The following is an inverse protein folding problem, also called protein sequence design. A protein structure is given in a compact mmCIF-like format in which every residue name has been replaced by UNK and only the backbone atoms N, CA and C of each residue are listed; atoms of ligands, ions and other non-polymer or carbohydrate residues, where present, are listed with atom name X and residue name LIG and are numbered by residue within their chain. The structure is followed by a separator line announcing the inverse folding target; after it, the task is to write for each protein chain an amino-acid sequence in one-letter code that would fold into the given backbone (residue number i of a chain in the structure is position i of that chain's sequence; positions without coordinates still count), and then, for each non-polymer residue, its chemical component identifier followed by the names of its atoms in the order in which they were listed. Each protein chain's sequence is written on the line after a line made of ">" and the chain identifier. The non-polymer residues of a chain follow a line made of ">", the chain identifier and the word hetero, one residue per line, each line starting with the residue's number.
data_IF_704303339015
#
_entry.id   IF_704303339015
#
_cell.length_a   1.000
_cell.length_b   1.000
_cell.length_c   1.000
_cell.angle_alpha   90.00
_cell.angle_beta   90.00
_cell.angle_gamma   90.00
#
_symmetry.space_group_name_H-M   'P 1'
#
loop_
_entity.id
_entity.type
_entity.pdbx_description
1 polymer ?
#
# COMPACT_ATOMS: atom_id res chain seq x y z
N UNK A 1 -4.69 4.94 23.62
CA UNK A 1 -3.71 4.71 23.11
C UNK A 1 -2.45 3.09 23.46
N UNK A 2 -3.35 2.32 24.00
CA UNK A 2 -3.05 0.79 24.27
C UNK A 2 -2.50 0.04 22.78
N UNK A 3 -3.60 0.03 21.82
CA UNK A 3 -3.93 -0.57 20.69
C UNK A 3 -2.85 -0.17 19.42
N UNK A 4 -2.81 1.49 19.18
CA UNK A 4 -1.88 2.21 18.47
C UNK A 4 -0.21 1.67 19.20
N UNK A 5 0.09 1.80 20.53
CA UNK A 5 1.20 1.58 20.52
C UNK A 5 1.56 0.12 20.10
N UNK A 6 1.05 -1.02 19.93
CA UNK A 6 1.00 -2.10 19.61
C UNK A 6 0.72 -2.45 18.10
N UNK A 7 -0.13 -1.71 17.29
CA UNK A 7 -0.19 -1.14 15.82
C UNK A 7 1.53 -0.81 15.45
N UNK A 8 2.18 0.32 16.05
CA UNK A 8 3.39 0.65 15.95
C UNK A 8 4.50 -0.57 15.92
N UNK A 9 3.82 -1.82 17.39
CA UNK A 9 5.52 -2.09 17.78
C UNK A 9 5.17 -3.40 16.61
N UNK A 10 4.05 -3.56 16.04
CA UNK A 10 3.99 -4.35 14.71
C UNK A 10 4.47 -4.44 13.42
N UNK A 11 4.43 -3.05 13.22
CA UNK A 11 4.83 -2.21 11.91
C UNK A 11 6.39 -2.38 12.06
N UNK A 12 7.17 -1.80 13.56
CA UNK A 12 9.08 -2.17 13.40
C UNK A 12 9.34 -3.15 13.73
N UNK A 13 7.86 -4.70 14.22
CA UNK A 13 8.75 -5.79 14.18
C UNK A 13 8.72 -6.36 12.70
N UNK A 14 8.30 -6.11 11.42
CA UNK A 14 8.33 -6.62 10.19
C UNK A 14 9.56 -6.11 10.02
N UNK A 15 9.44 -4.49 10.00
CA UNK A 15 10.76 -3.92 9.36
C UNK A 15 11.84 -4.19 9.85
N UNK A 16 12.25 -4.56 11.07
CA UNK A 16 13.09 -5.07 11.55
C UNK A 16 13.74 -6.85 11.86
N UNK A 17 12.44 -7.37 10.65
CA UNK A 17 12.50 -8.98 10.20
C UNK A 17 13.02 -8.51 9.13
N UNK A 18 12.62 -8.18 8.20
CA UNK A 18 12.79 -7.58 6.55
C UNK A 18 12.23 -6.13 6.47
N UNK A 19 13.34 -5.37 6.24
CA UNK A 19 13.57 -4.65 5.81
C UNK A 19 12.95 -3.90 4.49
N UNK A 20 12.33 -3.50 4.27
CA UNK A 20 11.58 -2.63 3.37
C UNK A 20 10.17 -3.48 3.11
N UNK A 21 9.95 -4.38 3.52
CA UNK A 21 8.41 -5.15 3.66
C UNK A 21 7.19 -4.51 4.03
N UNK A 22 7.05 -3.51 4.66
CA UNK A 22 5.82 -2.77 4.96
C UNK A 22 5.96 -1.65 3.75
N UNK A 23 7.42 -1.18 3.92
CA UNK A 23 7.47 0.17 2.26
C UNK A 23 6.80 -0.45 1.04
N UNK A 24 7.19 -1.61 1.02
CA UNK A 24 6.95 -2.13 -0.60
C UNK A 24 4.88 -2.49 -0.69
N UNK A 25 4.85 -2.61 0.58
CA UNK A 25 2.95 -3.04 0.23
C UNK A 25 2.36 -1.36 0.56
N UNK A 26 3.23 -0.51 1.25
CA UNK A 26 2.69 0.67 1.20
C UNK A 26 2.94 1.91 -0.05
N UNK A 27 4.15 1.64 -0.94
CA UNK A 27 4.52 2.62 -2.18
C UNK A 27 3.22 1.36 -3.35
N UNK A 28 3.50 0.20 -2.91
CA UNK A 28 2.49 -0.38 -4.00
C UNK A 28 0.87 -0.04 -3.94
N UNK A 29 0.40 0.31 -2.89
CA UNK A 29 -0.68 0.79 -2.64
C UNK A 29 -1.28 2.24 -3.18
N UNK A 30 -0.19 2.73 -2.79
CA UNK A 30 -0.26 4.36 -3.11
C UNK A 30 -0.60 4.33 -4.45
N UNK A 31 0.38 4.17 -5.38
CA UNK A 31 0.55 4.18 -7.06
C UNK A 31 -0.82 3.43 -7.85
N UNK A 32 -0.84 2.09 -6.91
CA UNK A 32 -2.56 1.38 -7.21
C UNK A 32 -3.52 2.88 -7.05
N UNK A 33 -3.70 3.44 -6.13
CA UNK A 33 -4.49 4.37 -5.57
C UNK A 33 -4.82 5.41 -6.81
N UNK A 34 -3.40 6.06 -6.83
CA UNK A 34 -2.94 7.06 -7.88
C UNK A 34 -3.17 7.14 -9.12
N UNK A 35 -2.77 5.91 -9.58
CA UNK A 35 -3.20 5.25 -10.84
C UNK A 35 -4.50 5.90 -11.51
N UNK A 36 -5.56 5.56 -11.40
CA UNK A 36 -6.81 5.98 -11.78
C UNK A 36 -6.97 7.31 -11.99
N UNK A 37 -6.62 8.45 -11.63
CA UNK A 37 -6.47 9.84 -11.37
C UNK A 37 -5.95 10.11 -13.09
N UNK A 38 -5.32 9.58 -13.37
CA UNK A 38 -4.69 9.39 -14.81
C UNK A 38 -6.02 9.55 -16.05
N UNK A 39 -6.18 8.57 -15.86
CA UNK A 39 -7.44 8.05 -16.76
C UNK A 39 -9.04 8.67 -16.52
N UNK A 40 -8.91 9.32 -15.22
CA UNK A 40 -9.91 10.50 -15.31
C UNK A 40 -9.62 11.68 -15.90
N UNK A 41 -8.47 11.95 -15.41
CA UNK A 41 -7.97 13.14 -16.23
C UNK A 41 -7.72 13.60 -17.39
N UNK A 42 -7.29 11.97 -18.08
CA UNK A 42 -8.02 11.77 -19.81
C UNK A 42 -9.45 11.90 -19.97
N UNK A 43 -10.21 11.30 -19.46
CA UNK A 43 -11.75 11.69 -19.81
C UNK A 43 -12.20 12.83 -19.52
N UNK A 44 -11.79 13.79 -18.78
CA UNK A 44 -11.73 15.43 -18.83
C UNK A 44 -11.21 16.08 -19.63
N UNK A 45 -10.15 15.95 -19.88
CA UNK A 45 -9.24 16.86 -21.34
C UNK A 45 -10.46 16.62 -22.61
N UNK A 46 -10.92 14.94 -22.85
CA UNK A 46 -11.87 14.50 -24.24
C UNK A 46 -13.17 15.54 -23.85
N UNK A 47 -13.82 14.95 -22.65
CA UNK A 47 -15.11 16.51 -23.00
C UNK A 47 -14.87 17.86 -23.18
N UNK A 48 -13.89 18.22 -22.18
CA UNK A 48 -13.30 19.69 -22.70
C UNK A 48 -13.15 19.87 -24.21
N UNK A 49 -12.30 19.37 -25.04
CA UNK A 49 -12.08 18.93 -26.17
C UNK A 49 -13.38 19.02 -27.03
N UNK A 50 -14.23 18.42 -26.82
CA UNK A 50 -15.54 18.24 -27.39
C UNK A 50 -16.72 19.08 -27.34
N UNK A 51 -16.11 20.22 -25.58
CA UNK A 51 -17.01 21.10 -25.74
C UNK A 51 -16.72 22.55 -25.98
N UNK A 52 -15.69 23.08 -26.28
CA UNK A 52 -14.51 23.87 -26.61
C UNK A 52 -14.45 24.16 -28.12
N UNK A 53 -14.43 22.62 -28.82
CA UNK A 53 -14.40 22.73 -30.34
C UNK A 53 -12.75 22.64 -29.98
N UNK A 54 -11.58 22.57 -29.49
CA UNK A 54 -10.01 22.77 -29.31
C UNK A 54 -9.54 21.81 -30.57
N UNK A 55 -8.27 22.59 -30.73
CA UNK A 55 -7.47 21.92 -31.80
C UNK A 55 -7.14 20.75 -31.17
N UNK A 56 -7.34 19.38 -32.29
CA UNK A 56 -7.15 18.12 -32.31
C UNK A 56 -5.29 17.43 -31.90
N UNK A 57 -4.77 18.57 -31.92
CA UNK A 57 -3.30 19.03 -31.85
C UNK A 57 -2.87 18.51 -30.61
N UNK A 58 -3.02 19.56 -29.77
CA UNK A 58 -2.77 19.75 -28.39
C UNK A 58 -3.71 18.75 -27.40
N UNK A 59 -5.40 18.59 -27.79
CA UNK A 59 -5.98 17.10 -27.28
C UNK A 59 -4.99 15.62 -27.15
N UNK A 60 -4.43 15.24 -28.53
CA UNK A 60 -3.43 14.34 -28.54
C UNK A 60 -2.02 14.44 -28.17
N UNK A 61 -1.39 15.62 -28.45
CA UNK A 61 -0.47 15.82 -26.84
C UNK A 61 -0.41 15.40 -25.30
N UNK A 62 -1.60 16.08 -25.10
CA UNK A 62 -2.38 16.00 -23.47
C UNK A 62 -2.23 14.19 -23.54
N UNK A 63 -2.94 13.77 -24.23
CA UNK A 63 -3.59 12.15 -24.44
C UNK A 63 -2.10 11.54 -24.02
N UNK A 64 -1.37 11.45 -25.14
CA UNK A 64 -0.26 11.00 -25.36
C UNK A 64 0.77 10.99 -24.13
N UNK A 65 0.45 12.02 -23.59
CA UNK A 65 1.49 12.32 -22.02
C UNK A 65 1.06 11.68 -21.16
N UNK A 66 -0.63 11.49 -20.65
CA UNK A 66 -1.34 11.11 -19.43
C UNK A 66 -0.85 9.67 -19.81
N UNK A 67 -1.25 8.88 -21.10
CA UNK A 67 -1.28 7.64 -21.38
C UNK A 67 0.34 7.31 -21.00
N UNK A 68 1.13 7.33 -21.50
CA UNK A 68 2.44 7.51 -20.99
C UNK A 68 3.12 7.45 -19.77
N UNK A 69 2.47 8.50 -19.22
CA UNK A 69 2.37 8.51 -17.53
C UNK A 69 1.69 7.25 -16.76
N UNK A 70 0.59 6.51 -17.30
CA UNK A 70 -0.23 5.82 -16.73
C UNK A 70 0.31 4.47 -17.04
N UNK A 71 1.03 4.05 -17.91
CA UNK A 71 1.48 3.07 -18.60
C UNK A 71 3.05 2.56 -17.96
N UNK A 72 3.94 4.30 -17.63
CA UNK A 72 5.18 3.88 -16.15
C UNK A 72 4.51 4.15 -14.74
N UNK A 73 3.59 4.25 -14.41
CA UNK A 73 2.86 4.01 -13.36
C UNK A 73 2.33 2.25 -12.94
N UNK A 74 1.77 1.89 -14.11
CA UNK A 74 1.56 0.55 -14.30
C UNK A 74 2.78 -0.60 -14.22
N UNK A 75 3.91 -0.07 -14.83
CA UNK A 75 5.10 -0.52 -15.04
C UNK A 75 5.91 -0.55 -13.23
N UNK A 76 5.59 0.56 -12.95
CA UNK A 76 6.30 0.79 -11.83
C UNK A 76 5.44 -0.26 -10.51
N UNK A 77 3.97 -0.26 -10.70
CA UNK A 77 3.50 -0.51 -9.65
C UNK A 77 4.08 -2.13 -9.97
N UNK A 78 3.76 -3.05 -10.97
CA UNK A 78 3.76 -4.51 -10.95
C UNK A 78 5.11 -4.59 -10.70
N UNK A 79 6.06 -4.01 -10.71
CA UNK A 79 7.70 -3.98 -9.68
C UNK A 79 7.54 -4.35 -8.32
N UNK A 80 6.66 -3.21 -7.89
CA UNK A 80 6.65 -2.83 -6.12
C UNK A 80 5.40 -4.02 -5.56
N UNK A 81 4.80 -4.54 -6.74
CA UNK A 81 3.50 -5.70 -5.90
C UNK A 81 4.55 -7.11 -5.81
N UNK A 82 5.59 -7.12 -7.16
CA UNK A 82 6.59 -8.19 -6.83
C UNK A 82 7.87 -8.22 -5.81
N UNK A 83 8.01 -7.42 -5.84
CA UNK A 83 8.90 -6.80 -4.49
C UNK A 83 8.41 -7.14 -3.23
N UNK A 84 7.00 -6.63 -3.22
CA UNK A 84 6.16 -7.11 -1.84
C UNK A 84 5.51 -8.23 -1.47
N UNK A 85 5.32 -9.20 -2.60
CA UNK A 85 5.23 -10.35 -2.57
C UNK A 85 6.43 -10.99 -1.93
N UNK A 86 7.91 -10.91 -2.53
CA UNK A 86 9.18 -11.21 -2.06
C UNK A 86 9.44 -10.90 -0.84
N UNK A 87 9.11 -9.60 -0.10
CA UNK A 87 9.23 -9.62 1.21
C UNK A 87 8.62 -10.19 1.60
N UNK A 88 7.50 -10.36 1.62
CA UNK A 88 6.62 -10.77 2.10
C UNK A 88 7.25 -12.97 2.67
N UNK A 89 7.63 -13.13 1.16
CA UNK A 89 7.78 -14.89 1.28
C UNK A 89 9.10 -14.86 2.37
N UNK A 90 10.34 -13.75 1.90
CA UNK A 90 11.39 -13.60 3.09
C UNK A 90 11.10 -13.60 4.58
N UNK A 91 9.74 -12.69 5.05
CA UNK A 91 9.40 -12.20 6.28
C UNK A 91 9.12 -13.43 6.63
N UNK A 92 8.46 -14.05 6.08
CA UNK A 92 7.63 -15.57 6.51
C UNK A 92 8.71 -16.44 6.73
N UNK A 93 9.66 -16.49 6.10
CA UNK A 93 10.59 -17.42 6.45
C UNK A 93 11.62 -16.86 7.58
N UNK A 94 12.07 -15.91 7.90
CA UNK A 94 12.84 -15.13 9.02
C UNK A 94 11.80 -15.58 9.93
N UNK A 95 10.55 -14.90 10.11
CA UNK A 95 9.90 -14.71 11.08
C UNK A 95 9.56 -16.20 11.77
N UNK A 96 9.52 -17.48 10.88
CA UNK A 96 9.43 -18.83 11.60
C UNK A 96 10.47 -19.05 12.09
N UNK A 97 11.69 -18.95 11.62
CA UNK A 97 13.08 -19.03 11.87
C UNK A 97 13.26 -18.42 13.99
N UNK A 98 13.41 -17.07 13.48
CA UNK A 98 13.23 -16.22 14.51
C UNK A 98 12.25 -17.02 15.97
N UNK A 99 11.36 -17.70 15.49
CA UNK A 99 10.20 -18.00 16.85
C UNK A 99 11.37 -19.33 16.99
N UNK A 100 11.74 -20.16 16.05
CA UNK A 100 11.96 -21.61 16.24
C UNK A 100 13.13 -21.60 17.33
N UNK A 101 14.22 -20.69 16.80
CA UNK A 101 15.38 -20.17 17.57
C UNK A 101 14.89 -19.75 18.91
N UNK A 102 13.68 -19.01 19.39
CA UNK A 102 13.01 -18.33 20.79
C UNK A 102 12.92 -19.48 21.46
N UNK A 103 12.21 -20.55 20.90
CA UNK A 103 12.06 -21.55 21.18
C UNK A 103 12.85 -22.55 21.73
N UNK A 104 13.74 -22.53 20.96
CA UNK A 104 14.87 -23.68 21.56
C UNK A 104 16.20 -22.77 22.47
N UNK A 105 15.73 -21.68 23.08
CA UNK A 105 16.42 -20.27 23.58
C UNK A 105 15.90 -20.32 25.11
N UNK A 106 14.58 -21.28 25.42
CA UNK A 106 14.00 -20.92 26.69
C UNK A 106 14.94 -22.58 27.35
N UNK A 107 15.09 -21.95 28.52
CA UNK A 107 15.18 -22.89 29.94
C UNK A 107 14.35 -24.14 29.87
N UNK A 108 15.10 -25.37 29.26
CA UNK A 108 14.47 -26.70 29.56
C UNK A 108 13.80 -26.88 30.67
N UNK A 109 14.45 -26.52 32.14
CA UNK A 109 13.33 -26.31 33.56
C UNK A 109 11.69 -25.88 33.15
N UNK A 110 11.75 -24.41 32.28
CA UNK A 110 10.92 -24.14 32.52
C UNK A 110 9.89 -24.48 31.54
N UNK A 111 9.90 -25.21 30.23
CA UNK A 111 9.32 -25.75 29.46
C UNK A 111 8.86 -26.88 29.74
N UNK A 112 9.27 -27.76 30.77
CA UNK A 112 8.54 -28.83 31.29
C UNK A 112 7.37 -28.47 32.55
N UNK A 113 7.28 -27.09 32.90
CA UNK A 113 6.21 -26.83 33.18
C UNK A 113 4.63 -27.02 32.78
N UNK A 114 3.76 -27.74 33.21
CA UNK A 114 2.69 -28.02 32.70
C UNK A 114 1.94 -26.85 32.11
N UNK A 115 1.90 -25.51 33.05
CA UNK A 115 1.03 -23.94 32.18
C UNK A 115 2.22 -23.59 31.75
N UNK A 116 3.08 -23.53 31.26
CA UNK A 116 3.89 -23.34 30.05
C UNK A 116 3.43 -23.77 28.52
N UNK A 117 3.30 -25.15 28.78
CA UNK A 117 2.97 -26.25 27.94
C UNK A 117 1.77 -26.14 27.16
N UNK A 118 0.85 -25.82 28.10
CA UNK A 118 -0.61 -25.37 28.16
C UNK A 118 -0.19 -24.04 27.19
N UNK A 119 -0.03 -22.65 27.93
CA UNK A 119 0.45 -21.71 27.10
C UNK A 119 1.24 -21.83 26.08
N UNK A 120 1.91 -22.73 25.71
CA UNK A 120 2.64 -22.95 24.18
C UNK A 120 1.76 -23.40 23.48
N UNK A 121 0.82 -24.10 23.72
CA UNK A 121 -0.29 -25.01 23.01
C UNK A 121 -1.12 -23.71 22.59
N UNK A 122 -1.49 -22.86 23.58
CA UNK A 122 -2.57 -22.53 23.14
C UNK A 122 -2.21 -20.91 22.61
N UNK A 123 -1.27 -20.72 22.73
CA UNK A 123 -0.24 -19.42 21.22
C UNK A 123 -0.30 -20.39 19.72
N UNK A 124 -0.19 -21.34 19.70
CA UNK A 124 -0.38 -22.09 18.57
C UNK A 124 -1.34 -22.66 18.11
N UNK A 125 -2.39 -22.82 18.99
CA UNK A 125 -3.87 -22.93 18.49
C UNK A 125 -4.13 -21.46 17.85
N UNK A 126 -4.35 -20.29 18.90
CA UNK A 126 -4.06 -18.98 18.51
C UNK A 126 -3.61 -18.98 17.43
N UNK A 127 -2.44 -19.57 16.97
CA UNK A 127 -1.98 -19.06 15.47
C UNK A 127 -2.89 -19.48 14.44
N UNK A 128 -3.53 -20.96 14.68
CA UNK A 128 -3.82 -22.09 13.79
C UNK A 128 -5.20 -20.67 13.27
N UNK A 129 -6.14 -20.23 14.69
CA UNK A 129 -7.44 -19.87 14.63
C UNK A 129 -7.79 -18.48 13.83
N UNK A 130 -6.62 -17.45 14.54
CA UNK A 130 -6.43 -16.36 13.86
C UNK A 130 -6.38 -16.36 12.49
N UNK A 131 -7.31 -16.47 11.87
CA UNK A 131 -7.78 -16.00 10.11
C UNK A 131 -6.73 -14.81 9.68
N UNK A 132 -5.99 -13.89 10.68
CA UNK A 132 -4.99 -12.80 10.24
C UNK A 132 -3.73 -12.94 10.11
N UNK A 133 -3.42 -13.78 8.74
CA UNK A 133 -2.11 -13.87 8.78
C UNK A 133 -1.17 -12.73 8.84
N UNK A 134 0.43 -13.08 8.84
CA UNK A 134 0.96 -12.06 8.83
C UNK A 134 0.98 -11.20 7.55
N UNK A 135 0.65 -11.52 6.18
CA UNK A 135 0.25 -10.87 5.39
C UNK A 135 -0.77 -9.89 5.27
N UNK A 136 -1.89 -10.50 5.85
CA UNK A 136 -3.19 -9.08 6.08
C UNK A 136 -2.74 -8.45 6.78
N UNK A 137 -2.28 -8.37 7.69
CA UNK A 137 -2.06 -6.75 8.26
C UNK A 137 -1.04 -6.45 7.86
N UNK A 138 -0.04 -6.70 6.84
CA UNK A 138 0.82 -5.72 5.56
C UNK A 138 -0.10 -5.47 4.35
N UNK A 139 -0.94 -6.41 4.03
CA UNK A 139 -2.15 -5.66 2.90
C UNK A 139 -2.44 -4.61 3.63
N UNK A 140 -3.65 -4.74 4.53
CA UNK A 140 -4.35 -3.92 4.90
C UNK A 140 -3.74 -2.98 5.45
N UNK A 141 -3.13 -2.19 6.11
CA UNK A 141 -1.76 -1.62 6.68
C UNK A 141 -1.94 -0.80 5.11
N UNK A 142 -1.24 -1.21 3.70
CA UNK A 142 -0.95 -0.65 2.87
C UNK A 142 -2.34 -0.31 2.31
N UNK A 143 -3.62 -0.73 1.79
CA UNK A 143 -4.41 -0.26 1.10
C UNK A 143 -4.99 0.43 2.39
N UNK A 144 -4.92 0.80 3.26
CA UNK A 144 -5.63 2.09 4.50
C UNK A 144 -4.96 2.74 4.34
N UNK A 145 -3.14 3.23 3.85
CA UNK A 145 -2.55 4.14 3.75
C UNK A 145 -2.53 4.24 2.36
N UNK A 146 -2.77 3.61 1.29
CA UNK A 146 -3.18 4.28 0.22
C UNK A 146 -4.59 4.67 -0.75
N UNK A 147 -5.59 4.09 0.58
CA UNK A 147 -6.68 4.43 0.66
C UNK A 147 -6.81 6.28 1.19
N UNK A 148 -6.03 6.32 2.09
CA UNK A 148 -6.33 7.57 2.67
C UNK A 148 -5.50 8.68 2.11
N UNK A 149 -4.36 8.50 1.40
CA UNK A 149 -3.68 9.28 0.15
C UNK A 149 -4.50 9.42 -0.98
N UNK A 150 -5.21 8.41 -1.43
CA UNK A 150 -5.88 8.47 -2.56
C UNK A 150 -7.36 8.96 -2.30
N UNK A 151 -7.81 9.15 -1.69
CA UNK A 151 -9.09 10.11 -0.69
C UNK A 151 -8.63 11.33 -0.51
N UNK A 152 -7.56 11.63 -0.25
CA UNK A 152 -6.71 12.98 -0.05
C UNK A 152 -6.57 13.91 -1.63
N UNK A 153 -5.81 12.92 -2.49
CA UNK A 153 -5.81 13.36 -3.69
C UNK A 153 -6.87 13.23 -4.73
N UNK A 154 -8.11 12.12 -4.68
CA UNK A 154 -9.23 12.90 -5.43
C UNK A 154 -10.23 14.02 -4.53
N UNK A 155 -10.05 14.66 -2.94
CA UNK A 155 -10.41 15.68 -2.37
C UNK A 155 -9.74 16.73 -3.27
N UNK A 156 -8.92 17.01 -3.49
CA UNK A 156 -7.75 17.63 -4.22
C UNK A 156 -8.49 18.08 -5.20
N UNK A 157 -8.59 16.61 -6.07
CA UNK A 157 -9.01 17.41 -7.84
C UNK A 157 -10.13 17.41 -7.83
N UNK A 158 -11.38 16.87 -7.30
CA UNK A 158 -12.64 17.15 -6.57
C UNK A 158 -12.76 18.91 -6.48
N UNK A 159 -12.26 19.30 -5.52
CA UNK A 159 -12.37 21.28 -5.13
C UNK A 159 -11.87 21.93 -6.52
N UNK A 160 -10.51 20.99 -7.16
CA UNK A 160 -10.37 21.76 -8.00
C UNK A 160 -11.40 22.25 -9.61
N UNK A 161 -11.70 20.95 -9.62
CA UNK A 161 -12.93 20.59 -10.58
C UNK A 161 -14.04 21.20 -10.57
N UNK A 162 -14.54 21.71 -9.38
CA UNK A 162 -15.75 22.14 -9.46
C UNK A 162 -15.53 23.89 -8.84
N UNK A 163 -14.78 24.45 -8.41
CA UNK A 163 -14.52 25.72 -8.53
C UNK A 163 -14.37 26.36 -9.39
N UNK A 164 -15.15 27.71 -9.97
CA UNK A 164 -15.66 28.00 -11.32
C UNK A 164 -14.58 28.90 -11.74
N UNK A 165 -13.09 28.88 -11.35
CA UNK A 165 -12.37 29.74 -11.53
C UNK A 165 -10.86 28.94 -11.95
N UNK A 166 -10.90 27.32 -11.55
CA UNK A 166 -9.92 26.58 -11.68
C UNK A 166 -9.35 25.88 -12.90
N UNK A 167 -9.94 26.57 -13.91
CA UNK A 167 -9.34 25.87 -15.68
C UNK A 167 -8.77 27.14 -16.60
N UNK A 168 -8.98 28.61 -15.95
CA UNK A 168 -8.78 29.62 -16.77
C UNK A 168 -7.31 29.93 -16.60
N UNK A 169 -6.51 29.49 -14.91
CA UNK A 169 -5.45 29.99 -14.92
C UNK A 169 -4.77 29.13 -14.60
N UNK A 170 -4.70 28.10 -15.27
CA UNK A 170 -3.38 27.04 -15.77
C UNK A 170 -3.27 26.70 -17.19
N UNK A 171 -4.01 27.25 -17.93
CA UNK A 171 -3.48 27.58 -19.23
C UNK A 171 -2.45 28.96 -19.89
N UNK A 172 -2.18 29.55 -18.67
CA UNK A 172 -1.65 30.89 -18.42
C UNK A 172 0.05 30.62 -18.22
N UNK A 173 0.48 29.19 -17.99
CA UNK A 173 1.44 28.68 -17.52
C UNK A 173 2.55 27.50 -18.06
N UNK A 174 1.81 27.34 -19.41
CA UNK A 174 2.51 26.61 -20.18
C UNK A 174 2.79 26.88 -21.21
#
# INVERSE_FOLDING_TARGET
>A
MKRLKRFFRMFFYFEKIEKGSMWSSIFFNIIEAIRPLCLLYLSKIIIEAVTSQSLLSEVLRSTLILLTAFMLLSIISGILEKRFMYHLKCFSKKHTMEKALKILRLNFELTEQNEFQNDLNSIKQFERFIVFSHGDFMRKTGTSVGGFIGAGIALYFFIGLFNSQGFMGLSEHL
#
